data_IF_713566443778
#
_entry.id   IF_713566443778
#
_cell.length_a   1.000
_cell.length_b   1.000
_cell.length_c   1.000
_cell.angle_alpha   90.00
_cell.angle_beta   90.00
_cell.angle_gamma   90.00
#
_symmetry.space_group_name_H-M   'P 1'
#
loop_
_entity.id
_entity.type
_entity.pdbx_description
1 polymer ?
#
# COMPACT_ATOMS: atom_id res chain seq x y z
N UNK A 1 -30.43 -17.30 11.92
CA UNK A 1 -30.78 -15.84 11.47
C UNK A 1 -32.07 -15.53 12.38
N UNK A 2 -31.54 -14.73 13.45
CA UNK A 2 -32.87 -13.81 13.99
C UNK A 2 -33.14 -12.69 12.95
N UNK A 3 -34.24 -12.31 12.64
CA UNK A 3 -34.60 -11.59 12.17
C UNK A 3 -33.96 -9.64 12.16
N UNK A 4 -33.89 -9.78 14.13
CA UNK A 4 -33.87 -8.73 14.57
C UNK A 4 -32.55 -7.90 14.45
N UNK A 5 -31.08 -9.44 14.42
CA UNK A 5 -29.88 -9.00 14.21
C UNK A 5 -29.78 -8.52 12.47
N UNK A 6 -30.42 -8.87 12.25
CA UNK A 6 -30.36 -9.08 10.54
C UNK A 6 -30.69 -7.22 10.12
N UNK A 7 -31.87 -6.97 10.77
CA UNK A 7 -32.51 -5.70 10.50
C UNK A 7 -31.52 -4.53 11.56
N UNK A 8 -30.81 -5.04 12.25
CA UNK A 8 -30.55 -4.01 12.94
C UNK A 8 -28.72 -3.72 11.92
N UNK A 9 -28.13 -5.26 11.27
CA UNK A 9 -27.05 -4.62 10.50
C UNK A 9 -27.68 -3.73 9.69
N UNK A 10 -28.80 -3.79 8.42
CA UNK A 10 -29.27 -3.39 7.53
C UNK A 10 -29.50 -2.04 7.78
N UNK A 11 -30.11 -1.97 9.15
CA UNK A 11 -30.23 0.05 9.35
C UNK A 11 -28.79 0.27 9.34
N UNK A 12 -27.72 0.01 10.01
CA UNK A 12 -26.77 0.00 10.20
C UNK A 12 -25.83 0.67 8.79
N UNK A 13 -25.94 -0.44 8.09
CA UNK A 13 -25.55 -0.22 6.25
C UNK A 13 -26.06 1.11 5.48
N UNK A 14 -27.42 1.05 6.14
CA UNK A 14 -28.47 2.28 5.52
C UNK A 14 -27.76 3.17 6.02
N UNK A 15 -27.94 3.78 7.17
CA UNK A 15 -27.32 4.82 7.83
C UNK A 15 -25.54 5.20 6.88
N UNK A 16 -24.90 4.28 7.33
CA UNK A 16 -23.37 4.70 6.18
C UNK A 16 -23.76 5.06 4.62
N UNK A 17 -24.68 4.47 4.02
CA UNK A 17 -25.05 4.75 2.89
C UNK A 17 -25.74 6.20 2.56
N UNK A 18 -26.32 6.52 3.91
CA UNK A 18 -27.13 8.20 4.01
C UNK A 18 -25.86 9.05 4.09
N UNK A 19 -24.45 8.65 4.87
CA UNK A 19 -23.43 9.86 4.87
C UNK A 19 -22.99 10.08 4.14
N UNK A 20 -22.92 8.74 3.15
CA UNK A 20 -21.83 8.89 1.93
C UNK A 20 -22.56 10.15 0.83
N UNK A 21 -24.14 9.35 0.71
CA UNK A 21 -24.63 10.21 -0.09
C UNK A 21 -24.67 11.76 0.56
N UNK A 22 -24.92 11.72 1.48
CA UNK A 22 -24.95 13.25 2.49
C UNK A 22 -23.63 14.06 1.26
N UNK A 23 -22.08 13.02 1.88
CA UNK A 23 -21.08 13.83 1.59
C UNK A 23 -20.83 14.51 -0.13
N UNK A 24 -21.61 13.16 -0.86
CA UNK A 24 -21.57 13.52 -2.18
C UNK A 24 -22.72 15.14 -2.57
N UNK A 25 -23.76 15.51 -1.75
CA UNK A 25 -24.42 16.50 -2.39
C UNK A 25 -24.07 17.77 -1.79
N UNK A 26 -22.63 17.40 -0.33
CA UNK A 26 -22.45 18.91 0.00
C UNK A 26 -20.85 19.39 -0.83
N UNK A 27 -20.38 18.01 -1.70
CA UNK A 27 -18.73 18.13 -2.91
C UNK A 27 -19.82 18.88 -3.87
N UNK A 28 -20.84 18.42 -4.12
CA UNK A 28 -21.52 18.83 -5.49
C UNK A 28 -22.23 20.38 -5.46
N UNK A 29 -22.17 20.46 -3.96
CA UNK A 29 -22.50 22.17 -3.17
C UNK A 29 -24.19 22.46 -3.25
N UNK A 30 -24.89 21.16 -3.46
CA UNK A 30 -26.15 20.96 -3.45
C UNK A 30 -26.73 21.62 -1.45
N UNK A 31 -25.99 21.01 -0.63
CA UNK A 31 -26.21 21.59 0.91
C UNK A 31 -24.44 21.74 1.03
N UNK A 32 -24.24 22.84 2.05
CA UNK A 32 -23.33 23.61 2.59
C UNK A 32 -22.81 22.95 3.61
N UNK A 33 -21.49 22.64 4.18
CA UNK A 33 -21.12 22.02 4.83
C UNK A 33 -22.02 22.21 6.39
N UNK A 34 -22.66 23.22 6.91
CA UNK A 34 -22.85 23.79 8.18
C UNK A 34 -24.41 23.28 7.86
N UNK A 35 -25.19 22.81 7.11
CA UNK A 35 -26.36 22.02 6.72
C UNK A 35 -26.21 20.72 7.07
N UNK A 36 -25.13 20.33 6.52
CA UNK A 36 -25.05 18.56 6.62
C UNK A 36 -23.82 18.47 7.70
N UNK A 37 -23.69 18.91 8.47
CA UNK A 37 -23.17 18.61 9.90
C UNK A 37 -24.12 18.02 11.10
N UNK A 38 -25.63 18.73 11.26
CA UNK A 38 -26.65 18.04 12.13
C UNK A 38 -27.04 16.49 11.71
N UNK A 39 -26.91 16.35 9.94
CA UNK A 39 -27.84 15.25 9.15
C UNK A 39 -26.34 13.87 9.65
N UNK A 40 -25.00 14.35 9.29
CA UNK A 40 -24.09 13.40 9.70
C UNK A 40 -24.08 13.37 10.83
N UNK A 41 -24.02 14.05 11.74
CA UNK A 41 -24.20 13.24 13.32
C UNK A 41 -25.21 12.70 14.05
N UNK A 42 -26.51 12.57 13.07
CA UNK A 42 -27.52 11.90 13.41
C UNK A 42 -27.38 10.14 12.53
N UNK A 43 -26.85 9.91 10.95
CA UNK A 43 -26.15 9.01 10.49
C UNK A 43 -25.58 8.02 11.56
N UNK A 44 -24.38 9.30 11.74
CA UNK A 44 -23.38 8.18 12.34
C UNK A 44 -24.00 7.58 14.09
N UNK A 45 -24.53 8.59 14.78
CA UNK A 45 -25.41 7.92 16.06
C UNK A 45 -26.49 6.25 15.31
N UNK A 46 -26.82 7.09 14.46
CA UNK A 46 -27.97 5.57 14.08
C UNK A 46 -27.20 4.08 13.93
N UNK A 47 -25.78 4.58 12.86
CA UNK A 47 -25.18 3.25 12.83
C UNK A 47 -24.14 2.75 14.16
N UNK A 48 -23.46 3.75 14.74
CA UNK A 48 -23.11 4.00 16.38
C UNK A 48 -24.08 2.33 17.27
N UNK A 49 -24.98 2.98 16.78
CA UNK A 49 -26.49 2.48 18.05
C UNK A 49 -26.30 1.01 17.78
N UNK A 50 -26.70 1.04 16.27
CA UNK A 50 -27.00 -0.15 15.18
C UNK A 50 -25.98 -0.76 15.71
N UNK A 51 -24.68 -1.00 15.43
CA UNK A 51 -23.75 -1.84 15.42
C UNK A 51 -23.11 -2.27 16.75
N UNK A 52 -23.69 -1.30 18.04
CA UNK A 52 -23.62 -1.78 19.40
C UNK A 52 -24.40 -3.01 19.58
N UNK A 53 -25.96 -2.19 19.54
CA UNK A 53 -27.35 -3.43 19.34
C UNK A 53 -26.82 -5.10 19.03
N UNK A 54 -25.85 -5.07 17.52
CA UNK A 54 -25.70 -6.29 17.00
C UNK A 54 -24.79 -6.89 18.17
N UNK A 55 -24.16 -6.34 18.53
CA UNK A 55 -22.84 -6.90 19.45
C UNK A 55 -23.77 -7.28 21.24
N UNK A 56 -24.54 -6.66 21.69
CA UNK A 56 -24.86 -6.63 22.81
C UNK A 56 -25.74 -8.33 22.45
N UNK A 57 -26.11 -8.46 21.08
CA UNK A 57 -27.08 -9.77 20.66
C UNK A 57 -26.23 -10.85 20.72
N UNK A 58 -24.63 -10.97 20.51
CA UNK A 58 -24.04 -12.17 20.59
C UNK A 58 -24.28 -12.57 19.92
N UNK A 59 -23.31 -14.11 19.23
CA UNK A 59 -23.18 -14.35 18.36
C UNK A 59 -24.41 -16.23 18.77
N UNK A 60 -24.89 -16.34 17.36
CA UNK A 60 -25.82 -17.38 17.19
C UNK A 60 -25.38 -18.61 17.01
N UNK A 61 -25.16 -19.50 18.13
CA UNK A 61 -25.25 -20.87 18.30
C UNK A 61 -24.91 -21.56 17.10
N UNK A 62 -23.70 -22.15 16.80
CA UNK A 62 -23.90 -24.00 16.28
C UNK A 62 -23.17 -24.52 17.27
N UNK A 63 -23.03 -25.88 17.63
CA UNK A 63 -22.89 -26.54 18.59
C UNK A 63 -21.66 -27.77 17.89
N UNK A 64 -21.15 -27.86 18.89
CA UNK A 64 -20.15 -28.92 18.87
C UNK A 64 -18.78 -29.30 18.08
N UNK A 65 -17.56 -28.29 18.82
CA UNK A 65 -16.82 -28.88 18.99
C UNK A 65 -15.37 -28.57 19.85
N UNK A 66 -14.70 -29.04 20.47
CA UNK A 66 -13.71 -28.78 21.82
C UNK A 66 -13.16 -27.74 22.15
N UNK A 67 -12.69 -27.47 23.41
CA UNK A 67 -11.95 -26.14 23.40
C UNK A 67 -10.20 -26.60 23.17
N UNK A 68 -9.71 -25.59 23.27
CA UNK A 68 -8.23 -25.06 23.40
C UNK A 68 -8.39 -24.10 22.87
N UNK A 69 -7.11 -23.60 23.73
CA UNK A 69 -6.96 -21.71 24.16
C UNK A 69 -6.67 -20.97 23.06
N UNK A 70 -6.95 -19.95 22.71
CA UNK A 70 -6.43 -18.50 21.99
C UNK A 70 -5.30 -17.87 22.84
N UNK A 71 -4.41 -17.02 21.79
CA UNK A 71 -4.80 -15.91 20.91
C UNK A 71 -3.95 -15.76 20.22
N UNK A 72 -3.83 -15.18 18.94
CA UNK A 72 -3.11 -13.86 18.26
C UNK A 72 -3.31 -13.33 17.27
N UNK A 73 -3.87 -12.23 16.43
CA UNK A 73 -3.94 -11.65 14.91
C UNK A 73 -4.81 -10.67 14.33
N UNK A 74 -5.16 -9.70 15.25
CA UNK A 74 -5.50 -8.74 14.30
C UNK A 74 -5.15 -7.77 13.13
N UNK A 75 -4.37 -8.15 12.92
CA UNK A 75 -3.49 -7.07 11.62
C UNK A 75 -3.90 -7.44 10.50
N UNK A 76 -4.85 -8.30 9.99
CA UNK A 76 -5.04 -8.75 8.81
C UNK A 76 -6.57 -7.39 8.50
N UNK A 77 -7.07 -7.08 9.25
CA UNK A 77 -8.66 -6.22 9.09
C UNK A 77 -8.00 -5.20 8.98
N UNK A 78 -7.30 -4.21 9.22
CA UNK A 78 -6.81 -2.97 8.71
C UNK A 78 -6.27 -2.81 7.38
N UNK A 79 -5.38 -4.17 6.64
CA UNK A 79 -5.12 -4.17 5.48
C UNK A 79 -6.55 -3.65 3.98
N UNK A 80 -7.75 -4.14 4.75
CA UNK A 80 -8.67 -4.20 3.79
C UNK A 80 -9.62 -3.18 3.47
N UNK A 81 -10.13 -2.53 4.76
CA UNK A 81 -10.28 -1.09 4.54
C UNK A 81 -9.71 -0.09 4.00
N UNK A 82 -8.22 -0.09 3.55
CA UNK A 82 -7.33 0.84 3.39
C UNK A 82 -7.64 1.02 1.39
N UNK A 83 -7.98 -0.27 0.62
CA UNK A 83 -7.75 -0.54 -0.33
C UNK A 83 -8.92 0.07 -0.92
N UNK A 84 -10.31 0.42 -0.33
CA UNK A 84 -11.35 1.25 -1.12
C UNK A 84 -11.11 2.52 -1.09
N UNK A 85 -10.25 3.15 -0.19
CA UNK A 85 -9.97 4.71 0.00
C UNK A 85 -9.22 4.95 -1.30
N UNK A 86 -8.34 4.15 -0.99
CA UNK A 86 -7.30 4.31 -2.61
C UNK A 86 -7.75 4.56 -4.03
N UNK A 87 -9.03 3.48 -4.58
CA UNK A 87 -9.82 3.91 -5.84
C UNK A 87 -10.09 5.32 -5.83
N UNK A 88 -11.00 5.54 -4.87
CA UNK A 88 -11.60 7.30 -4.58
C UNK A 88 -10.62 8.45 -5.11
N UNK A 89 -8.82 8.00 -5.37
CA UNK A 89 -8.52 9.31 -5.41
C UNK A 89 -7.68 8.88 -6.76
N UNK A 90 -7.82 8.01 -7.84
CA UNK A 90 -7.38 7.90 -8.90
C UNK A 90 -8.43 8.49 -9.97
N UNK A 91 -9.67 8.66 -9.29
CA UNK A 91 -10.57 9.47 -10.27
C UNK A 91 -10.39 10.91 -10.59
N UNK A 92 -9.95 11.47 -10.18
CA UNK A 92 -9.41 13.31 -9.53
C UNK A 92 -8.18 14.07 -10.14
N UNK A 93 -7.26 13.15 -11.10
CA UNK A 93 -6.01 13.54 -11.46
C UNK A 93 -5.96 12.88 -12.66
N UNK A 94 -6.42 13.73 -13.74
CA UNK A 94 -6.08 14.22 -14.97
C UNK A 94 -5.46 15.45 -14.97
N UNK A 95 -3.98 15.22 -15.70
CA UNK A 95 -3.19 16.57 -16.01
C UNK A 95 -2.40 17.41 -14.95
N UNK A 96 -1.37 16.66 -14.62
CA UNK A 96 -0.26 17.25 -14.45
C UNK A 96 1.16 16.30 -14.73
N UNK A 97 1.26 17.16 -15.77
CA UNK A 97 2.37 16.28 -16.61
C UNK A 97 3.88 16.01 -15.68
N UNK A 98 4.31 15.12 -16.12
CA UNK A 98 5.74 13.96 -15.90
C UNK A 98 6.90 15.67 -15.66
N UNK A 99 6.73 15.68 -14.35
CA UNK A 99 8.64 15.69 -13.89
C UNK A 99 8.64 14.58 -13.15
N UNK A 100 9.74 13.60 -14.23
CA UNK A 100 10.32 12.55 -13.19
C UNK A 100 10.97 13.57 -12.67
N UNK A 101 11.35 13.44 -10.64
CA UNK A 101 12.82 13.66 -10.27
C UNK A 101 13.69 13.20 -10.92
N UNK A 102 14.47 13.72 -10.78
CA UNK A 102 15.98 12.83 -11.07
C UNK A 102 16.21 11.93 -9.67
N UNK A 103 16.54 10.82 -9.58
CA UNK A 103 16.50 9.26 -9.08
C UNK A 103 15.43 8.90 -9.29
N UNK A 104 14.85 8.32 -10.39
CA UNK A 104 14.06 7.22 -10.60
C UNK A 104 14.64 6.19 -11.14
N UNK A 105 14.81 5.55 -10.19
CA UNK A 105 14.64 3.56 -9.80
C UNK A 105 15.78 2.99 -10.44
N UNK A 106 16.66 2.33 -9.49
CA UNK A 106 17.64 1.33 -9.52
C UNK A 106 17.13 0.03 -9.50
N UNK A 107 15.99 -0.88 -10.34
CA UNK A 107 15.82 -2.20 -9.27
C UNK A 107 16.66 -2.40 -9.42
N UNK A 108 16.39 -3.55 -8.65
CA UNK A 108 17.95 -4.59 -8.45
C UNK A 108 18.01 -5.79 -9.32
N UNK A 109 17.40 -5.88 -10.56
CA UNK A 109 17.57 -6.42 -11.96
C UNK A 109 18.06 -5.43 -12.75
N UNK A 110 18.80 -4.37 -13.08
CA UNK A 110 19.45 -3.46 -13.64
C UNK A 110 20.55 -4.43 -14.69
N UNK A 111 20.99 -5.66 -13.41
CA UNK A 111 22.12 -6.37 -14.21
C UNK A 111 21.89 -6.99 -15.52
N UNK A 112 20.70 -7.31 -15.69
CA UNK A 112 19.90 -7.87 -17.10
C UNK A 112 20.00 -6.92 -18.41
N UNK A 113 20.66 -5.43 -17.97
CA UNK A 113 20.31 -4.30 -19.78
C UNK A 113 21.57 -4.30 -20.35
N UNK A 114 21.77 -5.95 -20.36
CA UNK A 114 22.40 -6.41 -21.69
C UNK A 114 21.53 -6.06 -22.64
N UNK A 115 21.52 -5.57 -24.15
CA UNK A 115 20.77 -5.33 -25.04
C UNK A 115 19.83 -6.66 -25.31
N UNK A 116 18.57 -7.27 -25.21
CA UNK A 116 18.25 -8.44 -25.47
C UNK A 116 17.65 -8.16 -26.77
N UNK A 117 18.16 -9.23 -27.75
CA UNK A 117 17.76 -9.20 -29.23
C UNK A 117 16.72 -8.61 -29.14
N UNK A 118 16.10 -7.52 -30.59
CA UNK A 118 14.48 -6.57 -30.39
C UNK A 118 13.66 -8.39 -30.41
N UNK A 119 12.84 -8.34 -29.29
CA UNK A 119 12.18 -9.46 -29.33
C UNK A 119 11.06 -9.23 -30.70
N UNK A 120 10.51 -10.07 -30.83
CA UNK A 120 9.47 -10.03 -31.96
C UNK A 120 8.17 -9.34 -31.07
N UNK A 121 7.29 -8.36 -31.65
CA UNK A 121 6.48 -7.32 -30.32
C UNK A 121 5.28 -8.71 -30.53
N UNK A 122 5.20 -9.57 -31.42
CA UNK A 122 3.90 -10.80 -31.95
C UNK A 122 4.64 -11.82 -30.56
N UNK A 123 5.85 -11.98 -29.95
CA UNK A 123 6.37 -12.69 -28.99
C UNK A 123 6.02 -12.43 -28.06
N UNK A 124 6.31 -11.29 -27.77
CA UNK A 124 6.41 -10.57 -26.08
C UNK A 124 4.92 -10.98 -25.51
N UNK A 125 4.97 -11.69 -24.17
CA UNK A 125 4.11 -11.76 -23.46
C UNK A 125 3.22 -10.94 -23.00
N UNK A 126 1.55 -11.40 -23.45
CA UNK A 126 0.80 -9.89 -22.92
C UNK A 126 1.16 -10.00 -21.18
N UNK A 127 0.52 -8.87 -20.61
CA UNK A 127 0.02 -9.14 -19.13
C UNK A 127 -1.15 -9.96 -19.04
N UNK A 128 -2.10 -9.95 -19.87
CA UNK A 128 -3.22 -10.99 -19.47
C UNK A 128 -2.67 -12.48 -19.40
N UNK A 129 -1.57 -12.87 -20.24
CA UNK A 129 -0.45 -14.37 -20.33
C UNK A 129 -0.13 -14.55 -19.34
N UNK A 130 0.66 -13.43 -18.48
CA UNK A 130 1.40 -13.47 -17.69
C UNK A 130 0.25 -13.67 -16.23
N UNK A 131 -0.61 -12.99 -16.17
CA UNK A 131 -1.52 -13.00 -15.29
C UNK A 131 -2.46 -14.46 -15.33
N UNK A 132 -2.66 -14.90 -16.49
CA UNK A 132 -3.21 -16.30 -16.14
C UNK A 132 -2.18 -17.47 -15.74
N UNK A 133 -0.93 -16.93 -16.09
CA UNK A 133 0.55 -18.00 -15.20
C UNK A 133 0.27 -18.23 -14.17
N UNK A 134 0.35 -16.87 -13.31
CA UNK A 134 0.69 -16.60 -12.41
C UNK A 134 -0.33 -17.08 -11.38
N UNK A 135 -1.70 -17.24 -11.88
CA UNK A 135 -3.03 -17.31 -11.42
C UNK A 135 -3.04 -18.88 -11.16
N UNK A 136 -2.79 -19.77 -12.53
CA UNK A 136 -2.55 -21.12 -12.26
C UNK A 136 -1.25 -21.83 -11.27
N UNK A 137 -0.38 -20.79 -11.12
CA UNK A 137 0.78 -21.17 -9.61
C UNK A 137 0.89 -20.30 -8.47
N UNK A 138 -0.68 -19.98 -7.52
CA UNK A 138 -0.62 -19.40 -7.19
C UNK A 138 0.29 -19.41 -5.76
N UNK A 139 0.82 -20.54 -6.16
CA UNK A 139 2.20 -21.11 -4.86
C UNK A 139 3.51 -20.29 -5.29
N UNK A 140 3.79 -19.78 -6.25
CA UNK A 140 5.00 -19.81 -7.01
C UNK A 140 5.03 -18.27 -6.45
N UNK A 141 5.22 -17.60 -5.28
CA UNK A 141 5.34 -16.63 -4.92
C UNK A 141 5.96 -15.27 -5.65
N UNK A 142 7.08 -16.29 -6.23
CA UNK A 142 8.34 -15.09 -7.29
C UNK A 142 7.59 -14.68 -8.32
N UNK A 143 6.74 -15.62 -9.07
CA UNK A 143 6.07 -15.24 -10.10
C UNK A 143 4.99 -13.77 -10.00
N UNK A 144 4.58 -13.89 -9.02
CA UNK A 144 3.57 -12.43 -8.77
C UNK A 144 4.40 -11.79 -7.79
N UNK A 145 5.58 -11.43 -7.59
CA UNK A 145 6.34 -10.55 -7.67
C UNK A 145 6.86 -9.70 -8.50
N UNK A 146 7.31 -10.40 -9.23
CA UNK A 146 7.54 -10.46 -10.85
C UNK A 146 6.75 -9.48 -11.49
N UNK A 147 5.16 -9.73 -11.57
CA UNK A 147 4.54 -9.33 -12.21
C UNK A 147 4.01 -7.85 -11.15
N UNK A 148 4.33 -8.17 -10.29
CA UNK A 148 3.93 -7.42 -9.63
C UNK A 148 5.15 -5.90 -10.14
N UNK A 149 6.03 -5.69 -10.04
CA UNK A 149 7.69 -5.52 -10.33
C UNK A 149 7.21 -4.84 -11.64
N UNK A 150 6.88 -5.65 -12.72
CA UNK A 150 6.29 -5.26 -14.26
C UNK A 150 5.19 -4.19 -14.09
N UNK A 151 3.80 -4.42 -13.40
CA UNK A 151 2.98 -3.56 -13.44
C UNK A 151 3.66 -2.00 -13.01
N UNK A 152 4.66 -1.87 -11.72
CA UNK A 152 5.26 -0.95 -10.82
C UNK A 152 5.95 -0.47 -11.90
N UNK A 153 7.19 -1.11 -13.15
CA UNK A 153 7.94 -0.23 -14.19
C UNK A 153 6.81 0.06 -15.03
N UNK A 154 5.56 -0.27 -15.58
CA UNK A 154 4.46 0.77 -16.37
C UNK A 154 3.77 1.93 -15.55
N UNK A 155 3.95 1.63 -14.51
CA UNK A 155 3.27 2.48 -13.73
C UNK A 155 1.72 2.34 -13.18
N UNK A 156 1.60 1.14 -13.69
CA UNK A 156 0.11 0.51 -13.42
C UNK A 156 0.39 0.06 -11.76
N UNK A 157 0.01 1.35 -10.65
CA UNK A 157 0.42 1.31 -9.25
C UNK A 157 -0.29 0.52 -8.82
N UNK A 158 -2.13 0.52 -9.26
CA UNK A 158 -2.90 -0.28 -8.52
C UNK A 158 -2.78 -1.98 -8.56
N UNK A 159 -2.57 -2.41 -9.65
CA UNK A 159 -2.67 -3.35 -10.72
C UNK A 159 -1.14 -4.18 -9.05
N UNK A 160 0.05 -3.18 -9.59
CA UNK A 160 1.21 -3.63 -8.65
C UNK A 160 0.88 -3.76 -7.02
N UNK A 161 0.33 -3.15 -6.49
CA UNK A 161 -0.09 -3.02 -5.18
C UNK A 161 -1.10 -4.78 -4.67
N UNK A 162 -1.87 -4.58 -5.43
CA UNK A 162 -2.82 -5.87 -5.58
C UNK A 162 -1.83 -7.12 -5.80
N UNK A 163 -0.94 -7.39 -6.40
CA UNK A 163 -0.39 -8.54 -6.39
C UNK A 163 0.73 -8.23 -5.55
N UNK A 164 1.66 -7.70 -5.07
CA UNK A 164 2.50 -7.79 -3.45
C UNK A 164 1.41 -8.13 -2.61
N UNK A 165 0.45 -7.38 -2.79
CA UNK A 165 -0.42 -7.62 -1.66
C UNK A 165 -1.31 -9.05 -1.53
N UNK A 166 -0.97 -9.81 -2.38
CA UNK A 166 -1.54 -11.37 -2.59
C UNK A 166 -0.25 -12.31 -2.31
N UNK A 167 0.73 -11.74 -2.88
CA UNK A 167 1.91 -12.34 -2.45
C UNK A 167 2.13 -12.54 -0.90
N UNK A 168 2.22 -11.01 -0.20
CA UNK A 168 2.46 -11.04 1.21
C UNK A 168 1.01 -11.67 1.98
N UNK A 169 -0.29 -11.84 1.18
CA UNK A 169 -0.73 -12.96 2.31
C UNK A 169 -0.19 -14.12 2.07
N UNK A 170 0.29 -14.75 1.58
CA UNK A 170 0.52 -15.96 0.87
C UNK A 170 2.18 -16.27 1.79
N UNK A 171 3.00 -15.45 1.74
CA UNK A 171 4.18 -15.45 2.36
C UNK A 171 4.33 -13.76 3.17
N UNK A 172 3.73 -13.91 4.44
CA UNK A 172 3.64 -12.75 5.00
C UNK A 172 5.27 -11.67 5.54
N UNK A 173 6.15 -12.25 5.49
CA UNK A 173 7.37 -12.32 5.72
C UNK A 173 8.51 -12.17 4.53
N UNK A 174 7.90 -12.16 3.40
CA UNK A 174 8.40 -12.22 2.34
C UNK A 174 9.39 -10.53 2.27
N UNK A 175 10.65 -10.60 2.17
CA UNK A 175 11.27 -9.45 2.55
C UNK A 175 11.17 -8.23 1.15
N UNK A 176 11.30 -9.63 -0.06
CA UNK A 176 11.11 -8.65 -1.54
C UNK A 176 9.89 -7.92 -1.80
N UNK A 177 8.89 -8.63 -1.59
CA UNK A 177 7.39 -8.47 -1.16
C UNK A 177 7.04 -7.09 -0.58
N UNK A 178 7.42 -7.16 0.93
CA UNK A 178 7.77 -5.96 1.91
C UNK A 178 7.96 -4.57 1.07
N UNK A 179 9.58 -5.33 0.61
CA UNK A 179 9.97 -3.64 0.01
C UNK A 179 9.53 -3.21 -1.49
N UNK A 180 9.22 -3.94 -1.88
CA UNK A 180 7.71 -3.56 -3.05
C UNK A 180 6.92 -3.05 -2.62
N UNK A 181 6.15 -3.05 -1.90
CA UNK A 181 5.05 -2.84 -1.32
C UNK A 181 5.31 -1.60 -0.68
N UNK A 182 6.37 -1.10 0.11
CA UNK A 182 6.84 -0.35 0.90
C UNK A 182 7.29 1.23 0.13
N UNK A 183 7.83 0.74 -0.97
CA UNK A 183 8.07 1.92 -2.36
C UNK A 183 6.63 2.32 -3.00
N UNK A 184 5.82 1.04 -3.11
CA UNK A 184 5.02 1.53 -4.00
C UNK A 184 3.56 2.40 -2.91
N UNK A 185 3.64 2.49 -1.98
CA UNK A 185 2.91 2.52 -0.68
C UNK A 185 3.27 4.28 -0.57
N UNK A 186 4.62 4.91 -0.83
CA UNK A 186 4.95 6.11 -1.29
C UNK A 186 4.51 6.69 -2.39
N UNK A 187 4.38 5.89 -3.51
CA UNK A 187 4.04 6.26 -4.42
C UNK A 187 2.63 6.86 -4.90
N UNK A 188 1.85 6.10 -4.07
CA UNK A 188 -0.03 6.69 -3.79
C UNK A 188 -0.43 7.03 -2.63
N UNK A 189 0.75 7.86 -2.51
CA UNK A 189 0.53 8.45 -0.74
C UNK A 189 0.31 8.44 0.33
N UNK A 190 0.98 7.08 0.86
CA UNK A 190 0.60 6.64 1.93
C UNK A 190 2.60 6.42 2.52
N UNK A 191 3.15 7.33 2.97
CA UNK A 191 4.19 7.34 3.69
C UNK A 191 4.26 6.73 5.15
N UNK A 192 3.61 6.55 5.53
CA UNK A 192 3.55 6.19 6.94
C UNK A 192 3.42 4.80 7.09
N UNK A 193 2.44 4.27 6.25
CA UNK A 193 2.31 2.72 6.03
C UNK A 193 3.45 2.22 5.09
N UNK A 194 4.31 3.11 4.35
CA UNK A 194 5.22 2.71 3.28
C UNK A 194 6.87 2.71 4.30
N UNK A 195 6.50 3.53 5.30
CA UNK A 195 8.35 3.39 6.40
C UNK A 195 7.82 2.34 7.23
N UNK A 196 6.54 1.86 7.46
CA UNK A 196 6.08 0.47 8.32
C UNK A 196 6.26 -0.73 7.61
N UNK A 197 6.36 -0.57 6.18
CA UNK A 197 6.50 -2.02 5.64
C UNK A 197 8.24 -2.62 5.01
N UNK A 198 8.76 -0.74 5.07
CA UNK A 198 10.35 -1.01 5.01
C UNK A 198 10.92 -1.01 6.03
N UNK A 199 10.95 -0.74 7.07
CA UNK A 199 11.34 -1.44 8.29
C UNK A 199 10.82 -2.98 8.75
N UNK A 200 9.68 -3.16 8.48
CA UNK A 200 9.66 -5.15 8.73
C UNK A 200 10.18 -5.49 7.80
N UNK A 201 10.54 -5.42 6.70
CA UNK A 201 11.21 -6.11 5.72
C UNK A 201 13.22 -5.51 6.20
N UNK A 202 13.63 -4.53 6.57
CA UNK A 202 14.35 -4.47 7.44
C UNK A 202 14.95 -5.02 8.60
N UNK A 203 13.84 -5.51 9.40
CA UNK A 203 13.74 -6.36 10.73
C UNK A 203 14.04 -7.74 10.50
N UNK A 204 13.71 -8.28 9.06
CA UNK A 204 13.73 -9.78 8.71
C UNK A 204 15.50 -9.72 7.95
N UNK A 205 15.66 -8.73 7.24
CA UNK A 205 16.89 -8.07 6.64
C UNK A 205 17.13 -7.04 6.36
N UNK A 206 18.47 -6.58 7.63
CA UNK A 206 18.75 -5.56 7.14
C UNK A 206 19.83 -5.14 6.44
N UNK A 207 19.83 -5.93 5.71
CA UNK A 207 21.04 -5.42 4.41
C UNK A 207 19.96 -5.28 3.27
N UNK A 208 18.92 -5.48 3.15
CA UNK A 208 18.43 -5.72 2.04
C UNK A 208 18.28 -4.15 1.49
N UNK A 209 19.31 -3.92 0.33
CA UNK A 209 19.58 -2.98 -0.78
C UNK A 209 18.00 -2.72 -1.13
N UNK A 210 16.59 -3.32 -1.64
CA UNK A 210 15.86 -2.53 -1.77
C UNK A 210 15.07 -1.71 -0.80
N UNK A 211 14.93 -2.46 0.66
CA UNK A 211 14.48 -1.72 1.48
C UNK A 211 15.39 -0.71 2.00
N UNK A 212 16.37 -0.73 2.73
CA UNK A 212 17.04 0.44 2.76
C UNK A 212 16.93 1.59 1.78
N UNK A 213 17.14 1.72 0.21
CA UNK A 213 16.77 2.59 -0.52
C UNK A 213 15.21 3.08 -0.80
N UNK A 214 14.20 2.31 -0.32
CA UNK A 214 12.80 2.49 -0.62
C UNK A 214 12.96 3.56 0.92
N UNK A 215 13.31 2.90 2.29
CA UNK A 215 13.30 3.89 3.78
C UNK A 215 14.12 4.55 3.24
N UNK A 216 14.76 5.11 2.35
CA UNK A 216 16.21 6.45 2.68
C UNK A 216 14.64 7.28 1.80
N UNK A 217 14.08 7.37 0.73
CA UNK A 217 13.24 7.56 0.24
C UNK A 217 12.09 8.04 0.56
N UNK A 218 11.32 7.12 1.43
CA UNK A 218 10.36 7.74 2.39
C UNK A 218 10.47 8.71 3.33
N UNK A 219 11.96 8.19 3.95
CA UNK A 219 12.19 9.32 4.57
C UNK A 219 12.44 10.74 4.42
N UNK A 220 12.94 10.67 2.96
CA UNK A 220 13.75 12.04 2.30
C UNK A 220 12.10 13.11 2.37
N UNK A 221 11.28 12.24 1.32
CA UNK A 221 9.87 12.60 0.38
C UNK A 221 8.33 12.48 1.08
N UNK A 222 8.35 11.17 1.92
CA UNK A 222 7.42 10.94 2.63
C UNK A 222 6.78 11.45 3.67
N UNK A 223 8.07 11.24 4.85
CA UNK A 223 7.90 11.68 6.27
C UNK A 223 8.74 13.10 6.39
N UNK A 224 9.41 13.51 5.75
CA UNK A 224 10.60 14.67 5.96
C UNK A 224 11.25 14.61 7.25
N UNK A 225 11.95 13.22 7.03
CA UNK A 225 12.90 12.82 8.33
C UNK A 225 14.23 12.98 7.13
N UNK A 226 14.70 14.52 6.91
CA UNK A 226 16.37 14.10 6.80
C UNK A 226 17.50 13.56 7.02
N UNK A 227 17.38 13.63 8.57
CA UNK A 227 18.22 13.00 9.64
C UNK A 227 17.91 11.67 9.08
N UNK A 228 16.91 11.11 9.70
CA UNK A 228 16.77 9.65 9.74
C UNK A 228 17.30 8.96 8.07
N UNK A 229 17.20 10.01 6.96
CA UNK A 229 17.00 9.71 5.44
C UNK A 229 19.01 9.32 5.62
N UNK A 230 19.77 9.95 5.89
CA UNK A 230 20.81 10.53 5.89
C UNK A 230 21.96 9.10 6.41
N UNK A 231 21.21 8.71 7.53
CA UNK A 231 21.41 7.57 8.79
C UNK A 231 21.10 6.02 7.44
N UNK A 232 19.86 5.80 6.87
CA UNK A 232 19.67 5.04 6.17
C UNK A 232 21.14 4.87 5.06
N UNK A 233 20.72 6.17 4.43
CA UNK A 233 21.69 6.15 3.51
C UNK A 233 23.29 5.82 3.56
N UNK A 234 23.71 6.27 4.95
CA UNK A 234 25.08 5.69 5.09
C UNK A 234 25.22 4.12 5.51
N UNK A 235 23.76 3.45 5.58
CA UNK A 235 24.14 1.96 5.61
C UNK A 235 24.05 1.60 4.45
N UNK A 236 23.28 1.86 3.46
CA UNK A 236 23.21 1.55 1.68
C UNK A 236 24.41 1.48 0.94
N UNK A 237 25.33 2.96 1.33
CA UNK A 237 26.69 3.20 0.80
C UNK A 237 27.54 2.08 1.40
N UNK A 238 27.11 1.24 2.35
CA UNK A 238 28.47 -0.12 2.69
C UNK A 238 27.75 -1.21 1.86
N UNK A 239 26.54 -0.89 0.95
CA UNK A 239 26.38 -2.40 0.52
C UNK A 239 27.37 -2.54 -0.82
N UNK A 240 26.98 -3.37 -1.27
CA UNK A 240 27.76 -4.04 -2.55
C UNK A 240 26.72 -3.12 -4.00
N UNK A 241 27.35 -2.36 -4.41
CA UNK A 241 26.40 -1.42 -5.63
C UNK A 241 27.08 -1.32 -6.59
N UNK A 242 26.22 -1.37 -7.19
CA UNK A 242 26.81 -1.01 -8.96
C UNK A 242 27.29 0.84 -8.61
N UNK A 243 28.46 0.72 -10.02
CA UNK A 243 29.08 2.69 -9.52
C UNK A 243 27.84 3.58 -10.20
N UNK A 244 26.59 3.20 -10.69
CA UNK A 244 25.45 3.87 -11.02
C UNK A 244 24.24 4.40 -9.57
N UNK A 245 24.46 3.10 -9.17
CA UNK A 245 23.72 2.94 -7.93
C UNK A 245 24.47 3.66 -6.59
N UNK A 246 25.85 3.54 -6.42
CA UNK A 246 26.76 4.49 -5.66
C UNK A 246 26.17 5.99 -6.12
N UNK A 247 26.44 6.38 -7.05
CA UNK A 247 25.99 7.67 -7.72
C UNK A 247 25.23 7.77 -7.14
N UNK A 248 24.01 7.17 -7.32
CA UNK A 248 22.60 8.16 -6.83
C UNK A 248 22.61 8.11 -5.21
N UNK A 249 23.67 7.26 -4.69
CA UNK A 249 23.14 7.31 -3.01
C UNK A 249 23.94 8.43 -2.69
N UNK A 250 25.12 8.89 -3.62
CA UNK A 250 26.03 9.77 -2.52
C UNK A 250 24.82 11.32 -3.00
N UNK A 251 24.12 11.61 -3.89
CA UNK A 251 23.37 12.58 -4.72
C UNK A 251 22.28 12.50 -3.21
N UNK A 252 21.87 11.54 -3.15
CA UNK A 252 20.51 11.51 -2.37
C UNK A 252 21.13 11.53 -1.13
N UNK A 253 22.30 11.35 -0.47
CA UNK A 253 23.03 11.59 0.83
C UNK A 253 23.22 13.35 0.95
N UNK A 254 23.70 14.04 -0.14
CA UNK A 254 24.08 15.31 -0.45
C UNK A 254 22.72 16.06 0.00
N UNK A 255 21.52 15.33 -0.56
CA UNK A 255 20.29 16.18 -0.37
C UNK A 255 20.26 15.82 0.74
N UNK A 256 19.95 14.97 2.00
CA UNK A 256 19.22 14.68 2.88
C UNK A 256 20.38 15.70 4.24
N UNK A 257 21.57 15.94 3.78
CA UNK A 257 22.93 16.31 4.65
C UNK A 257 22.46 18.18 4.12
N UNK A 258 21.90 18.38 2.99
CA UNK A 258 21.67 20.12 3.49
C UNK A 258 20.39 20.32 4.09
N UNK A 259 19.17 19.40 3.98
CA UNK A 259 17.65 19.49 4.39
C UNK A 259 17.90 19.36 5.79
N UNK A 260 19.02 18.76 6.48
CA UNK A 260 19.08 18.49 7.58
C UNK A 260 19.74 19.94 8.54
N UNK A 261 20.56 20.09 7.71
CA UNK A 261 21.43 21.33 8.10
C UNK A 261 20.97 22.65 8.28
N UNK A 262 20.05 22.92 7.30
CA UNK A 262 18.68 23.80 6.90
C UNK A 262 17.89 24.24 7.91
N UNK A 263 17.67 23.23 8.90
CA UNK A 263 16.68 22.93 10.18
C UNK A 263 17.03 23.40 11.35
N UNK A 264 18.29 24.67 11.59
CA UNK A 264 18.77 24.77 12.63
C UNK A 264 18.79 26.71 12.66
#
# INVERSE_FOLDING_TARGET
MTGRQAQLRQLADQAVRDIVELEAQVAAGEITEAGARPLRHRYETTAGRALQAVDALGPEGDAAAETRPRPRGWTLAYVMAGVVALMAAVVLLPTSVLQRPAGGFVTGNEAVQGVAPPLDPSAAVTDEQLEQVVDANPEVVGMRLALADRYAGQGEYDRAVRHYLEALRREPRNVEGLAGLSWLLLQVGQPQEALTAANEALSIDPAHIRALWSKANIQLHGVDDPTGARATLQELARRDLTPEDRTQVDQLSTVAEQRAGGSG
#
